data_IF_237217596590
#
_entry.id   IF_237217596590
#
_cell.length_a   1.000
_cell.length_b   1.000
_cell.length_c   1.000
_cell.angle_alpha   90.00
_cell.angle_beta   90.00
_cell.angle_gamma   90.00
#
_symmetry.space_group_name_H-M   'P 1'
#
loop_
_entity.id
_entity.type
_entity.pdbx_description
1 polymer ?
#
# COMPACT_ATOMS: atom_id res chain seq x y z
N UNK A 1 -6.24 3.15 -4.93
CA UNK A 1 -5.14 1.52 -4.89
C UNK A 1 -4.49 2.73 -3.92
N UNK A 2 -3.64 4.07 -3.00
CA UNK A 2 -3.40 4.21 -1.60
C UNK A 2 -4.05 4.61 -0.81
N UNK A 3 -4.80 4.96 -1.11
CA UNK A 3 -6.23 4.98 -0.08
C UNK A 3 -6.44 3.77 0.91
N UNK A 4 -7.15 2.97 -0.07
CA UNK A 4 -7.13 1.72 0.23
C UNK A 4 -6.03 0.55 1.18
N UNK A 5 -4.55 1.15 0.32
CA UNK A 5 -3.62 0.71 1.07
C UNK A 5 -3.55 1.10 2.91
N UNK A 6 -3.64 2.80 2.99
CA UNK A 6 -3.78 3.32 4.27
C UNK A 6 -5.22 3.05 5.44
N UNK A 7 -6.02 2.53 4.45
CA UNK A 7 -7.15 2.31 4.90
C UNK A 7 -6.91 0.54 5.90
N UNK A 8 -6.44 -0.18 4.86
CA UNK A 8 -6.14 -1.81 5.46
C UNK A 8 -4.85 -1.57 5.95
N UNK A 9 -4.12 -0.94 6.40
CA UNK A 9 -2.86 -0.90 7.56
C UNK A 9 -3.74 -0.28 8.60
N UNK A 10 -4.20 0.86 8.51
CA UNK A 10 -5.09 0.93 9.67
C UNK A 10 -6.22 -0.02 10.53
N UNK A 11 -7.18 -0.92 9.39
CA UNK A 11 -7.64 -2.03 10.23
C UNK A 11 -6.66 -3.06 10.68
N UNK A 12 -5.54 -3.26 10.02
CA UNK A 12 -4.75 -4.02 10.17
C UNK A 12 -3.78 -3.96 11.94
N UNK A 13 -4.14 -2.74 12.13
CA UNK A 13 -3.32 -2.03 13.01
C UNK A 13 -3.97 -2.72 14.70
N UNK A 14 -5.29 -2.76 14.15
CA UNK A 14 -6.36 -3.00 15.18
C UNK A 14 -5.99 -4.41 15.61
N UNK A 15 -5.59 -5.26 14.99
CA UNK A 15 -5.21 -7.02 15.55
C UNK A 15 -3.68 -6.95 15.74
N UNK A 16 -2.48 -6.31 15.65
CA UNK A 16 -1.64 -6.19 15.36
C UNK A 16 -0.90 -5.81 16.58
N UNK A 17 -0.08 -6.77 17.76
CA UNK A 17 0.82 -6.27 18.13
C UNK A 17 2.66 -5.96 18.47
N UNK A 18 3.36 -5.56 19.17
CA UNK A 18 4.69 -5.85 19.10
C UNK A 18 4.97 -7.05 18.72
N UNK A 19 6.14 -7.02 17.80
CA UNK A 19 6.69 -6.20 17.07
C UNK A 19 6.24 -5.90 16.05
N UNK A 20 4.97 -6.35 15.09
CA UNK A 20 4.83 -5.95 14.09
C UNK A 20 3.84 -4.84 13.71
N UNK A 21 3.36 -4.57 15.06
CA UNK A 21 2.83 -3.24 14.61
C UNK A 21 3.72 -2.03 14.39
N UNK A 22 5.28 -2.03 14.95
CA UNK A 22 6.15 -1.11 14.35
C UNK A 22 6.67 -0.72 13.12
N UNK A 23 6.51 -1.88 12.26
CA UNK A 23 6.12 -1.92 10.82
C UNK A 23 5.04 -1.83 10.24
N UNK A 24 4.25 -2.10 10.42
CA UNK A 24 2.76 -1.61 9.87
C UNK A 24 2.37 -0.28 10.13
N UNK A 25 2.88 0.12 11.44
CA UNK A 25 2.70 1.85 11.46
C UNK A 25 3.48 2.66 10.79
N UNK A 26 5.09 2.11 10.36
CA UNK A 26 6.10 2.52 9.62
C UNK A 26 5.46 2.63 8.11
N UNK A 27 4.72 1.45 7.70
CA UNK A 27 4.14 1.32 6.16
C UNK A 27 2.80 1.95 6.03
N UNK A 28 2.29 1.92 6.96
CA UNK A 28 0.92 3.17 6.73
C UNK A 28 1.29 4.56 6.97
N UNK A 29 2.54 5.16 7.43
CA UNK A 29 2.69 6.21 7.30
C UNK A 29 3.02 6.60 5.88
N UNK A 30 3.91 5.75 5.26
CA UNK A 30 4.26 5.52 3.84
C UNK A 30 3.61 5.56 2.90
N UNK A 31 2.09 5.27 2.85
CA UNK A 31 0.66 5.63 2.30
C UNK A 31 0.16 7.00 2.61
N UNK A 32 0.18 7.41 4.17
CA UNK A 32 0.05 8.59 3.90
C UNK A 32 0.69 9.56 3.06
N UNK A 33 1.90 9.63 3.42
CA UNK A 33 2.59 10.71 2.82
C UNK A 33 2.43 10.77 0.60
N UNK A 34 2.17 9.58 0.59
CA UNK A 34 1.86 9.20 -1.08
C UNK A 34 0.83 9.57 -1.08
N UNK A 35 -0.36 9.77 -0.24
CA UNK A 35 -2.04 10.23 -0.45
C UNK A 35 -1.68 11.54 -0.61
N UNK A 36 -1.04 12.18 0.40
CA UNK A 36 -0.32 13.79 0.25
C UNK A 36 0.00 14.01 -0.72
N UNK A 37 1.03 13.72 -1.67
CA UNK A 37 1.98 14.16 -2.44
C UNK A 37 0.62 13.55 -4.07
N UNK A 38 0.33 12.56 -3.71
CA UNK A 38 -0.95 12.44 -5.05
C UNK A 38 -2.08 13.22 -5.36
N UNK A 39 -2.51 14.31 -4.09
CA UNK A 39 -3.89 14.68 -3.61
C UNK A 39 -3.01 16.25 -4.15
N UNK A 40 -1.67 16.68 -4.44
CA UNK A 40 -1.41 17.94 -4.65
C UNK A 40 -1.08 17.81 -6.24
N UNK A 41 -0.81 17.16 -6.62
CA UNK A 41 -0.56 16.85 -8.39
C UNK A 41 -1.79 16.44 -8.66
N UNK A 42 -2.78 16.36 -8.70
CA UNK A 42 -4.37 15.36 -9.64
C UNK A 42 -5.21 16.89 -8.99
N UNK A 43 -5.05 17.68 -8.07
CA UNK A 43 -5.78 18.33 -7.39
C UNK A 43 -7.32 18.08 -6.59
N UNK A 44 -7.66 18.28 -5.56
CA UNK A 44 -8.44 18.06 -5.02
C UNK A 44 -10.09 17.47 -4.81
N UNK A 45 -10.06 17.64 -6.55
CA UNK A 45 -11.57 17.33 -7.56
C UNK A 45 -11.69 16.22 -8.00
N UNK A 46 -10.39 15.36 -7.85
CA UNK A 46 -10.85 14.24 -8.41
C UNK A 46 -10.64 13.13 -7.70
N UNK A 47 -11.11 12.22 -6.99
CA UNK A 47 -10.96 11.23 -6.01
C UNK A 47 -10.96 10.31 -7.47
N UNK A 48 -9.80 9.04 -6.99
CA UNK A 48 -9.43 8.04 -8.06
C UNK A 48 -10.33 6.85 -7.20
N UNK A 49 -11.77 6.88 -7.77
CA UNK A 49 -12.20 5.62 -7.86
C UNK A 49 -11.50 4.82 -9.06
N UNK A 50 -10.74 4.13 -7.81
CA UNK A 50 -9.56 3.12 -8.63
C UNK A 50 -9.29 1.91 -7.31
N UNK A 51 -10.22 0.95 -7.58
CA UNK A 51 -10.08 0.04 -6.39
C UNK A 51 -10.11 -0.18 -5.28
N UNK A 52 -11.22 0.00 -4.64
CA UNK A 52 -11.39 -0.41 -3.02
C UNK A 52 -11.79 -1.84 -2.82
N UNK A 53 -12.04 -2.73 -3.76
CA UNK A 53 -13.16 -3.89 -3.79
C UNK A 53 -12.58 -5.39 -2.76
N UNK A 54 -11.40 -5.29 -3.07
CA UNK A 54 -10.31 -5.94 -2.75
C UNK A 54 -9.09 -6.24 -1.59
N UNK A 55 -8.95 -4.70 -1.17
CA UNK A 55 -7.80 -4.23 -0.08
C UNK A 55 -8.24 -4.93 1.52
N UNK A 56 -9.03 -4.27 1.84
CA UNK A 56 -9.86 -4.10 3.16
C UNK A 56 -10.92 -4.88 3.52
N UNK A 57 -11.44 -5.64 3.10
CA UNK A 57 -12.21 -6.84 3.45
C UNK A 57 -11.57 -8.04 3.57
N UNK A 58 -10.15 -8.43 3.09
CA UNK A 58 -9.24 -9.22 3.04
C UNK A 58 -8.87 -9.46 4.31
N UNK A 59 -7.50 -8.19 4.84
CA UNK A 59 -7.20 -8.76 5.93
C UNK A 59 -7.47 -8.68 7.45
N UNK A 60 -8.86 -8.03 7.74
CA UNK A 60 -9.64 -8.22 9.15
C UNK A 60 -9.96 -9.83 9.02
N UNK A 61 -10.90 -9.81 7.95
CA UNK A 61 -11.67 -11.61 7.95
C UNK A 61 -10.38 -12.71 7.96
N UNK A 62 -9.13 -12.31 7.28
CA UNK A 62 -8.37 -13.42 7.55
C UNK A 62 -7.52 -13.35 8.78
N UNK A 63 -7.03 -12.41 9.51
CA UNK A 63 -6.63 -12.05 10.74
C UNK A 63 -7.79 -13.28 11.71
N UNK A 64 -8.16 -13.04 11.96
CA UNK A 64 -9.26 -13.39 12.70
C UNK A 64 -9.46 -14.90 12.69
N UNK A 65 -9.43 -15.23 11.13
CA UNK A 65 -9.86 -17.17 10.48
C UNK A 65 -8.47 -17.73 10.45
N UNK A 66 -7.35 -17.38 9.64
CA UNK A 66 -6.51 -17.68 9.36
C UNK A 66 -5.04 -17.18 10.12
N UNK A 67 -5.13 -16.47 11.16
CA UNK A 67 -3.61 -15.91 11.51
C UNK A 67 -2.74 -15.35 11.05
N UNK A 68 -1.59 -14.39 11.94
CA UNK A 68 -1.28 -13.37 11.22
C UNK A 68 -0.81 -13.74 10.32
N UNK A 69 -0.01 -14.86 10.00
CA UNK A 69 1.18 -15.05 8.67
C UNK A 69 -0.19 -15.55 7.25
N UNK A 70 -1.16 -15.23 7.62
CA UNK A 70 -2.06 -15.22 6.53
C UNK A 70 -2.53 -14.05 6.05
N UNK A 71 -3.14 -12.86 7.08
CA UNK A 71 -2.99 -11.76 7.14
C UNK A 71 -1.66 -10.69 6.13
N UNK A 72 -0.37 -10.97 7.07
CA UNK A 72 0.88 -10.81 6.01
C UNK A 72 1.04 -11.14 4.71
N UNK A 73 0.56 -12.02 4.62
CA UNK A 73 0.39 -12.08 2.75
C UNK A 73 -0.36 -11.79 2.22
N UNK A 74 -1.77 -11.46 3.02
CA UNK A 74 -2.52 -10.35 2.19
C UNK A 74 -2.24 -8.91 2.11
N UNK A 75 -1.54 -8.21 3.34
CA UNK A 75 -0.78 -7.38 2.73
C UNK A 75 0.41 -7.42 1.79
N UNK A 76 0.97 -8.30 1.75
CA UNK A 76 2.51 -8.36 0.33
C UNK A 76 1.61 -8.83 -0.82
N UNK A 77 0.64 -9.06 -1.10
CA UNK A 77 -0.36 -9.63 -2.50
C UNK A 77 -1.08 -8.29 -2.96
N UNK A 78 -1.67 -7.22 -1.62
CA UNK A 78 -1.76 -5.66 -2.09
C UNK A 78 -1.05 -4.98 -2.51
N UNK A 79 0.39 -5.25 -1.96
CA UNK A 79 1.33 -4.14 -1.81
C UNK A 79 2.57 -4.64 -3.28
N UNK A 80 1.91 -5.73 -3.81
CA UNK A 80 2.35 -6.00 -5.18
C UNK A 80 1.64 -5.69 -6.42
N UNK A 81 -0.01 -5.42 -5.90
CA UNK A 81 -0.95 -4.86 -6.67
C UNK A 81 -0.60 -2.87 -7.07
N UNK A 82 0.27 -2.74 -6.13
CA UNK A 82 0.37 -1.10 -5.92
C UNK A 82 1.32 -0.93 -7.09
N UNK A 83 2.40 -2.04 -6.43
CA UNK A 83 3.96 -2.24 -7.44
C UNK A 83 3.81 -2.00 -8.77
N UNK A 84 2.49 -3.26 -9.41
CA UNK A 84 2.36 -3.19 -10.14
C UNK A 84 1.58 -2.33 -11.08
N UNK A 85 0.70 -1.82 -10.39
CA UNK A 85 -0.26 -0.49 -11.02
C UNK A 85 0.68 0.48 -11.28
N UNK A 86 1.83 0.88 -10.45
CA UNK A 86 3.20 1.72 -10.14
C UNK A 86 3.83 1.63 -11.83
N UNK A 87 3.78 0.33 -12.20
CA UNK A 87 4.71 0.01 -13.15
C UNK A 87 3.81 0.37 -14.50
N UNK A 88 2.44 0.19 -14.41
CA UNK A 88 1.70 0.12 -15.27
C UNK A 88 1.32 1.74 -15.82
N UNK A 89 1.30 2.43 -14.66
CA UNK A 89 1.25 4.32 -14.54
C UNK A 89 2.56 4.33 -15.12
N UNK A 90 4.09 4.27 -15.01
CA UNK A 90 4.79 4.62 -15.67
C UNK A 90 5.28 4.36 -17.04
N UNK A 91 4.50 3.51 -17.37
CA UNK A 91 4.46 3.29 -19.12
C UNK A 91 3.58 4.10 -19.70
N UNK A 92 2.97 5.06 -19.07
CA UNK A 92 1.42 5.38 -20.01
C UNK A 92 1.88 6.68 -19.97
N UNK A 93 1.91 7.26 -21.64
CA UNK A 93 2.36 7.90 -22.04
C UNK A 93 1.66 9.46 -22.09
N UNK A 94 0.13 9.06 -21.84
CA UNK A 94 -0.58 10.25 -20.86
C UNK A 94 -0.54 10.88 -19.93
N UNK A 95 0.26 10.20 -19.02
CA UNK A 95 0.58 10.99 -17.62
C UNK A 95 2.02 12.02 -17.89
N UNK A 96 1.38 12.97 -17.37
CA UNK A 96 2.77 14.46 -17.36
C UNK A 96 4.24 13.48 -16.83
N UNK A 97 5.57 13.80 -17.77
CA UNK A 97 6.00 13.39 -17.50
C UNK A 97 7.02 13.65 -16.13
N UNK A 98 6.74 14.47 -15.51
CA UNK A 98 7.12 14.38 -13.82
C UNK A 98 7.16 13.82 -13.00
N UNK A 99 4.92 13.16 -13.41
CA UNK A 99 4.70 12.36 -12.48
C UNK A 99 5.12 10.94 -12.69
N UNK A 100 5.27 10.97 -13.85
CA UNK A 100 6.08 9.62 -14.21
C UNK A 100 7.77 8.71 -13.65
N UNK A 101 8.03 10.47 -13.35
CA UNK A 101 9.34 10.53 -13.01
C UNK A 101 9.45 10.38 -11.31
N UNK A 102 8.31 11.15 -10.43
CA UNK A 102 8.27 10.42 -9.19
C UNK A 102 7.46 9.01 -8.85
N UNK A 103 6.50 8.59 -9.68
CA UNK A 103 6.09 7.42 -9.51
C UNK A 103 7.30 6.22 -9.81
N UNK A 104 8.44 6.45 -10.72
CA UNK A 104 9.43 5.76 -10.89
C UNK A 104 10.40 5.55 -10.13
N UNK A 105 11.18 6.97 -9.39
CA UNK A 105 12.08 7.37 -8.80
C UNK A 105 11.63 7.08 -7.42
N UNK A 106 10.67 7.39 -6.92
CA UNK A 106 10.08 7.72 -5.61
C UNK A 106 9.12 6.29 -4.95
N UNK A 107 7.61 6.63 -5.32
CA UNK A 107 6.90 5.50 -5.26
C UNK A 107 6.79 4.10 -5.45
N UNK A 108 7.45 3.73 -6.50
CA UNK A 108 7.65 2.54 -7.06
C UNK A 108 8.69 1.89 -5.63
N UNK A 109 10.02 2.22 -5.61
CA UNK A 109 11.06 1.68 -4.75
C UNK A 109 10.48 1.98 -3.47
N UNK A 110 9.24 3.01 -2.85
CA UNK A 110 8.80 2.40 -1.77
C UNK A 110 8.23 1.22 -1.05
N UNK A 111 7.04 0.99 -2.16
CA UNK A 111 6.03 0.00 -2.08
C UNK A 111 7.34 -1.31 -2.16
N UNK A 112 8.07 -1.40 -2.95
CA UNK A 112 9.27 -2.51 -3.04
C UNK A 112 10.04 -2.37 -1.59
N UNK A 113 9.81 -1.53 -0.86
CA UNK A 113 10.77 -1.78 0.48
C UNK A 113 9.92 -2.11 1.39
N UNK A 114 8.61 -1.83 1.18
CA UNK A 114 7.30 -2.17 1.94
C UNK A 114 7.02 -3.81 1.74
N UNK A 115 6.99 -4.50 0.94
CA UNK A 115 6.64 -5.99 0.40
C UNK A 115 8.36 -6.59 1.22
N UNK A 116 9.74 -5.88 1.30
CA UNK A 116 10.88 -6.50 1.20
C UNK A 116 10.43 -6.62 3.37
N UNK A 117 10.02 -5.59 4.13
CA UNK A 117 9.64 -5.49 5.33
C UNK A 117 8.12 -6.37 5.76
N UNK A 118 7.53 -6.52 5.06
CA UNK A 118 6.96 -7.62 4.79
C UNK A 118 7.32 -9.16 5.04
N UNK A 119 7.77 -9.30 3.98
CA UNK A 119 8.20 -10.69 3.55
C UNK A 119 9.60 -11.11 5.16
N UNK A 120 10.60 -9.49 5.28
CA UNK A 120 11.30 -10.57 6.69
C UNK A 120 10.17 -10.52 8.11
N UNK A 121 9.49 -9.87 8.20
CA UNK A 121 8.34 -10.04 9.41
C UNK A 121 7.66 -11.36 9.13
N UNK A 122 7.48 -11.94 8.25
CA UNK A 122 6.77 -13.21 8.38
C UNK A 122 7.69 -14.22 8.63
N UNK A 123 8.93 -13.97 8.38
CA UNK A 123 10.31 -14.95 8.62
C UNK A 123 10.65 -14.88 9.86
N UNK A 124 10.35 -13.43 10.78
CA UNK A 124 10.77 -13.61 12.09
C UNK A 124 10.31 -14.41 13.37
#
# INVERSE_FOLDING_TARGET
MERGAFETYTEALEFYGDPLQAILLSIRSAHDGNLDFLADQVGSSSEPELGVDRFSGAVGGTSIVFGEGAALMALEAGENQLAEAYARAISDPRLPRYLRDELRNRLLPLIKANLMELEMARFS
#
